data_IF_776141845968
#
_entry.id   IF_776141845968
#
_cell.length_a   1.000
_cell.length_b   1.000
_cell.length_c   1.000
_cell.angle_alpha   90.00
_cell.angle_beta   90.00
_cell.angle_gamma   90.00
#
_symmetry.space_group_name_H-M   'P 1'
#
loop_
_entity.id
_entity.type
_entity.pdbx_description
1 polymer ?
#
# COMPACT_ATOMS: atom_id res chain seq x y z
N UNK A 1 -23.64 -21.05 -8.79
CA UNK A 1 -23.87 -20.19 -7.90
C UNK A 1 -24.44 -18.89 -8.58
N UNK A 2 -23.62 -18.21 -9.28
CA UNK A 2 -23.52 -16.67 -9.57
C UNK A 2 -23.90 -16.67 -11.23
N UNK A 3 -24.26 -18.10 -11.95
CA UNK A 3 -25.34 -18.52 -12.99
C UNK A 3 -26.79 -18.12 -13.12
N UNK A 4 -27.23 -19.02 -11.03
CA UNK A 4 -28.42 -19.05 -11.38
C UNK A 4 -28.92 -17.71 -10.79
N UNK A 5 -28.08 -16.58 -9.66
CA UNK A 5 -28.38 -15.97 -8.95
C UNK A 5 -28.67 -14.77 -10.24
N UNK A 6 -27.92 -14.50 -11.57
CA UNK A 6 -28.28 -13.31 -12.47
C UNK A 6 -29.68 -13.53 -13.30
N UNK A 7 -29.76 -15.20 -13.39
CA UNK A 7 -31.08 -15.24 -14.03
C UNK A 7 -31.91 -15.07 -13.21
N UNK A 8 -32.34 -15.28 -12.27
CA UNK A 8 -33.24 -14.97 -10.88
C UNK A 8 -33.09 -13.21 -11.54
N UNK A 9 -32.45 -12.57 -11.34
CA UNK A 9 -32.05 -10.97 -11.35
C UNK A 9 -33.00 -10.62 -12.44
N UNK A 10 -32.54 -10.87 -13.67
CA UNK A 10 -33.16 -10.65 -15.09
C UNK A 10 -34.69 -10.77 -14.92
N UNK A 11 -34.84 -12.30 -14.76
CA UNK A 11 -36.79 -12.33 -14.33
C UNK A 11 -37.26 -11.57 -13.70
N UNK A 12 -36.77 -10.91 -12.30
CA UNK A 12 -37.21 -10.09 -11.43
C UNK A 12 -37.72 -8.48 -12.18
N UNK A 13 -36.64 -8.41 -13.29
CA UNK A 13 -36.85 -6.96 -13.84
C UNK A 13 -38.01 -6.68 -14.96
N UNK A 14 -37.99 -7.54 -15.47
CA UNK A 14 -39.48 -7.82 -16.36
C UNK A 14 -40.96 -7.93 -15.83
N UNK A 15 -41.25 -8.20 -14.39
CA UNK A 15 -42.59 -8.45 -13.42
C UNK A 15 -42.34 -7.23 -12.73
N UNK A 16 -42.14 -6.20 -12.20
CA UNK A 16 -42.02 -4.81 -11.53
C UNK A 16 -42.39 -3.65 -12.35
N UNK A 17 -43.74 -2.85 -11.60
CA UNK A 17 -43.28 -1.50 -11.73
C UNK A 17 -42.54 -0.66 -12.08
N UNK A 18 -42.31 0.46 -13.37
CA UNK A 18 -41.30 1.09 -13.57
C UNK A 18 -40.20 1.90 -12.36
N UNK A 19 -40.96 2.42 -11.59
CA UNK A 19 -40.41 3.32 -10.56
C UNK A 19 -39.61 2.23 -9.63
N UNK A 20 -39.69 0.60 -9.18
CA UNK A 20 -38.95 -0.63 -8.82
C UNK A 20 -37.87 -0.93 -9.60
N UNK A 21 -38.33 -1.15 -11.17
CA UNK A 21 -36.91 -1.25 -11.83
C UNK A 21 -35.95 0.09 -11.86
N UNK A 22 -36.46 1.42 -11.75
CA UNK A 22 -35.20 2.29 -11.72
C UNK A 22 -34.16 2.23 -10.59
N UNK A 23 -35.05 1.54 -9.04
CA UNK A 23 -34.87 1.81 -7.87
C UNK A 23 -33.61 0.91 -8.19
N UNK A 24 -33.24 -0.69 -8.52
CA UNK A 24 -33.13 -1.70 -9.00
C UNK A 24 -31.24 -1.15 -9.64
N UNK A 25 -32.00 -0.57 -10.29
CA UNK A 25 -30.53 0.05 -11.92
C UNK A 25 -30.36 0.83 -10.98
N UNK A 26 -30.71 1.68 -9.84
CA UNK A 26 -29.81 2.79 -9.25
C UNK A 26 -29.35 2.19 -7.97
N UNK A 27 -29.68 1.44 -7.52
CA UNK A 27 -28.38 0.34 -6.74
C UNK A 27 -27.99 -0.22 -7.20
N UNK A 28 -27.45 -1.45 -8.36
CA UNK A 28 -27.02 -1.72 -8.83
C UNK A 28 -25.33 -1.34 -9.53
N UNK A 29 -25.95 0.26 -10.11
CA UNK A 29 -24.92 1.07 -10.42
C UNK A 29 -24.20 1.89 -9.33
N UNK A 30 -24.82 1.84 -8.16
CA UNK A 30 -24.22 2.05 -7.37
C UNK A 30 -22.89 1.12 -6.46
N UNK A 31 -23.57 0.12 -6.75
CA UNK A 31 -22.71 -1.58 -6.21
C UNK A 31 -21.55 -1.57 -7.66
N UNK A 32 -21.87 -1.68 -8.92
CA UNK A 32 -20.78 -1.50 -9.86
C UNK A 32 -19.51 -0.12 -10.02
N UNK A 33 -19.72 0.56 -9.06
CA UNK A 33 -18.55 1.54 -8.97
C UNK A 33 -17.77 1.37 -7.78
N UNK A 34 -17.60 -0.35 -7.25
CA UNK A 34 -16.58 -0.34 -6.64
C UNK A 34 -15.64 -1.25 -6.96
N UNK A 35 -15.68 -1.89 -8.26
CA UNK A 35 -14.63 -1.91 -9.20
C UNK A 35 -13.26 -1.28 -8.96
N UNK A 36 -12.88 -1.08 -8.14
CA UNK A 36 -11.30 -0.17 -8.04
C UNK A 36 -10.69 -0.64 -9.15
N UNK A 37 -10.56 0.07 -10.13
CA UNK A 37 -9.29 -0.40 -11.02
C UNK A 37 -8.16 -0.21 -10.60
N UNK A 38 -7.39 -1.58 -10.76
CA UNK A 38 -6.21 -1.51 -10.26
C UNK A 38 -5.02 -0.27 -10.82
N UNK A 39 -4.31 0.70 -10.38
CA UNK A 39 -3.95 1.32 -10.46
C UNK A 39 -2.44 1.26 -11.61
N UNK A 40 -2.60 1.19 -13.02
CA UNK A 40 -1.51 1.12 -13.74
C UNK A 40 -0.93 2.13 -13.88
N UNK A 41 0.50 1.54 -13.07
CA UNK A 41 1.45 3.41 -12.82
C UNK A 41 1.49 3.90 -11.56
N UNK A 42 1.86 2.82 -10.53
CA UNK A 42 1.78 3.75 -9.53
C UNK A 42 3.38 3.97 -9.36
N UNK A 43 4.17 4.99 -9.62
CA UNK A 43 5.18 5.50 -9.60
C UNK A 43 5.59 5.22 -7.78
N UNK A 44 6.66 4.55 -7.26
CA UNK A 44 7.23 4.35 -6.47
C UNK A 44 8.45 5.54 -6.03
N UNK A 45 8.36 6.52 -5.18
CA UNK A 45 9.50 6.94 -4.53
C UNK A 45 10.00 6.53 -3.05
N UNK A 46 11.67 5.93 -2.80
CA UNK A 46 12.29 5.53 -1.86
C UNK A 46 12.93 6.84 -1.78
N UNK A 47 12.43 7.14 -0.75
CA UNK A 47 13.43 8.35 0.75
C UNK A 47 14.00 7.58 1.34
N UNK A 48 15.59 7.64 1.76
CA UNK A 48 16.10 7.28 2.62
C UNK A 48 17.08 8.13 2.70
N UNK A 49 16.69 8.46 4.72
CA UNK A 49 17.28 9.07 5.34
C UNK A 49 18.37 8.73 5.96
N UNK A 50 19.80 8.78 6.14
CA UNK A 50 21.26 8.63 6.62
C UNK A 50 21.38 8.55 8.10
N UNK A 51 21.37 7.57 8.71
CA UNK A 51 21.90 7.67 10.32
C UNK A 51 20.59 7.26 11.17
N UNK A 52 19.29 7.94 10.69
CA UNK A 52 18.05 7.78 11.44
C UNK A 52 17.30 6.45 11.98
N UNK A 53 17.99 6.52 13.16
CA UNK A 53 17.60 4.98 13.85
C UNK A 53 16.41 4.80 14.43
N UNK A 54 15.79 3.73 15.08
CA UNK A 54 14.58 4.03 15.79
C UNK A 54 14.76 4.77 16.74
N UNK A 55 15.45 4.85 17.98
CA UNK A 55 15.96 5.59 18.83
C UNK A 55 15.13 7.31 18.81
N UNK A 56 16.13 7.84 17.71
CA UNK A 56 15.85 9.15 17.00
C UNK A 56 14.52 9.24 16.76
N UNK A 57 13.99 8.40 15.67
CA UNK A 57 12.57 7.92 15.64
C UNK A 57 11.42 8.26 16.93
N UNK A 58 11.99 7.61 17.62
CA UNK A 58 10.65 7.76 19.38
C UNK A 58 10.87 8.96 19.99
N UNK A 59 12.33 9.34 20.20
CA UNK A 59 12.92 10.58 21.16
C UNK A 59 12.51 11.89 20.00
N UNK A 60 12.08 11.51 18.54
CA UNK A 60 11.92 13.01 17.86
C UNK A 60 10.80 13.71 18.65
N UNK A 61 10.70 14.95 18.83
CA UNK A 61 9.46 15.92 19.41
C UNK A 61 8.33 15.44 18.08
N UNK A 62 7.18 15.82 18.66
CA UNK A 62 5.97 15.33 17.89
C UNK A 62 5.88 16.98 16.61
N UNK A 63 6.01 17.91 16.98
CA UNK A 63 6.45 19.33 16.59
C UNK A 63 7.28 19.01 15.01
N UNK A 64 8.53 18.33 15.52
CA UNK A 64 9.39 18.08 13.96
C UNK A 64 9.11 17.43 12.78
N UNK A 65 8.08 16.10 13.53
CA UNK A 65 7.71 15.25 13.05
C UNK A 65 6.46 15.42 12.25
N UNK A 66 5.67 16.68 11.97
CA UNK A 66 4.95 16.85 11.15
C UNK A 66 4.30 16.17 9.99
N UNK A 67 5.12 16.39 9.22
CA UNK A 67 4.93 15.85 7.78
C UNK A 67 5.35 14.20 7.77
N UNK A 68 6.34 13.07 8.63
CA UNK A 68 6.27 11.93 8.74
C UNK A 68 5.26 11.15 9.78
N UNK A 69 4.92 12.56 10.90
CA UNK A 69 3.54 11.42 10.95
C UNK A 69 2.33 11.34 10.47
N UNK A 70 1.67 12.16 9.38
CA UNK A 70 0.94 11.69 8.14
C UNK A 70 1.08 10.55 7.48
N UNK A 71 2.20 10.37 7.49
CA UNK A 71 3.13 9.29 6.81
C UNK A 71 2.27 7.70 7.61
N UNK A 72 2.75 8.33 8.89
CA UNK A 72 3.13 7.04 10.05
C UNK A 72 1.45 6.96 10.45
N UNK A 73 0.99 7.69 10.36
CA UNK A 73 -0.78 7.44 10.48
C UNK A 73 -1.97 6.78 9.78
N UNK A 74 -1.45 7.48 8.19
CA UNK A 74 -2.37 6.77 7.02
C UNK A 74 -1.46 5.27 6.34
N UNK A 75 -0.01 5.27 6.55
CA UNK A 75 0.81 4.13 5.95
C UNK A 75 0.62 2.96 6.58
N UNK A 76 1.81 2.47 6.39
CA UNK A 76 1.93 1.13 6.94
C UNK A 76 3.77 1.25 7.60
N UNK A 77 4.03 1.08 8.82
CA UNK A 77 5.02 0.92 10.07
C UNK A 77 5.46 0.05 10.37
N UNK A 78 6.83 -0.13 10.16
CA UNK A 78 7.39 -0.97 11.40
C UNK A 78 8.15 -0.41 12.42
N UNK A 79 8.21 -1.35 13.31
CA UNK A 79 8.88 -0.73 14.95
C UNK A 79 10.26 -0.31 14.86
N UNK A 80 11.31 -0.89 13.83
CA UNK A 80 12.25 -0.70 13.17
C UNK A 80 12.64 -1.18 12.21
N UNK A 81 13.78 -0.99 11.61
CA UNK A 81 14.42 -1.67 10.08
C UNK A 81 15.86 -2.27 10.40
N UNK A 82 16.12 -3.57 10.40
CA UNK A 82 17.82 -4.01 10.72
C UNK A 82 18.55 -3.67 9.14
N UNK A 83 19.44 -3.18 10.11
CA UNK A 83 20.80 -3.23 9.09
C UNK A 83 21.50 -4.69 8.88
N UNK A 84 22.36 -4.38 7.69
CA UNK A 84 23.05 -5.34 7.16
C UNK A 84 24.12 -5.30 8.07
N UNK A 85 25.39 -6.33 8.46
CA UNK A 85 26.45 -6.11 8.70
C UNK A 85 27.48 -6.03 7.71
N UNK A 86 28.32 -5.25 7.81
CA UNK A 86 28.56 -4.19 8.62
C UNK A 86 27.28 -2.91 8.54
N UNK A 87 27.36 -2.29 9.63
CA UNK A 87 26.47 -0.73 9.53
C UNK A 87 26.87 0.46 8.90
N UNK A 88 27.53 0.46 7.36
CA UNK A 88 27.73 1.08 6.23
C UNK A 88 26.96 1.70 5.64
N UNK A 89 26.38 2.95 5.19
CA UNK A 89 25.68 3.58 4.46
C UNK A 89 25.66 2.53 3.03
N UNK A 90 26.33 2.89 2.17
CA UNK A 90 26.69 1.64 1.02
C UNK A 90 26.44 0.59 0.72
N UNK A 91 27.05 -0.67 1.81
CA UNK A 91 26.15 -1.69 1.79
C UNK A 91 24.97 -1.94 2.13
N UNK A 92 24.31 -1.03 3.05
CA UNK A 92 22.38 -1.16 3.10
C UNK A 92 21.79 -0.41 2.27
N UNK A 93 22.34 0.29 1.31
CA UNK A 93 21.66 1.14 0.25
C UNK A 93 21.23 -0.10 -0.78
N UNK A 94 22.91 -0.32 -0.59
CA UNK A 94 22.91 -1.65 -2.13
C UNK A 94 21.75 -3.23 -2.04
N UNK A 95 21.89 -3.31 -0.40
CA UNK A 95 21.10 -4.58 0.10
C UNK A 95 19.70 -4.32 -0.08
N UNK A 96 19.46 -2.65 0.10
CA UNK A 96 17.62 -2.10 0.51
C UNK A 96 16.95 -2.19 -1.28
N UNK A 97 17.95 -1.85 -1.93
CA UNK A 97 17.80 -1.81 -3.93
C UNK A 97 17.48 -2.85 -4.40
N UNK A 98 18.31 -4.35 -3.83
CA UNK A 98 18.37 -5.29 -4.27
C UNK A 98 18.07 -6.52 -3.99
N UNK A 99 17.45 -6.67 -2.41
CA UNK A 99 16.95 -7.73 -1.90
C UNK A 99 18.31 -8.67 -1.23
N UNK A 100 19.91 -8.39 -1.78
CA UNK A 100 20.61 -9.49 -1.56
C UNK A 100 21.37 -8.76 -0.31
N UNK A 101 21.65 -9.40 0.54
CA UNK A 101 22.19 -9.02 1.79
C UNK A 101 23.89 -8.85 1.13
N UNK A 102 25.12 -8.02 1.38
CA UNK A 102 26.12 -7.67 1.11
C UNK A 102 27.33 -8.31 1.29
N UNK A 103 26.88 -9.64 1.82
CA UNK A 103 28.13 -10.46 1.61
C UNK A 103 28.90 -11.09 0.74
N UNK A 104 28.09 -10.75 -0.40
CA UNK A 104 28.77 -11.05 -1.80
C UNK A 104 29.61 -9.92 -2.71
N UNK A 105 29.07 -8.26 -2.37
CA UNK A 105 29.34 -7.26 -3.54
C UNK A 105 30.55 -6.61 -2.90
N UNK A 106 31.21 -6.83 -2.02
CA UNK A 106 32.63 -6.34 -1.32
C UNK A 106 32.95 -6.85 -0.81
N UNK A 107 34.32 -7.99 -1.04
CA UNK A 107 35.45 -8.26 0.20
C UNK A 107 35.64 -7.24 0.69
N UNK A 108 35.62 -7.08 2.05
CA UNK A 108 35.96 -5.85 2.98
C UNK A 108 37.28 -5.18 2.12
N UNK A 109 37.22 -3.97 1.79
CA UNK A 109 38.02 -2.78 1.39
C UNK A 109 39.28 -3.11 2.06
N UNK A 110 40.53 -3.58 1.71
CA UNK A 110 41.56 -3.71 2.51
C UNK A 110 41.95 -2.42 2.32
#
# INVERSE_FOLDING_TARGET
>A
ALLKSLVISLALLVSFPFHRMIITIWVLSLVGTIIAKDPIGQNIIVLLIDGYGASLMNETKPETKFGMQQLMANGVQAEYLRSTFPTHSWPNWISLATGNFSYGFGKLVK
#
